data_IF_044545403813
#
_entry.id   IF_044545403813
#
_cell.length_a   1.000
_cell.length_b   1.000
_cell.length_c   1.000
_cell.angle_alpha   90.00
_cell.angle_beta   90.00
_cell.angle_gamma   90.00
#
_symmetry.space_group_name_H-M   'P 1'
#
loop_
_entity.id
_entity.type
_entity.pdbx_description
1 polymer ?
#
# COMPACT_ATOMS: atom_id res chain seq x y z
N UNK A 1 -17.01 -8.76 19.76
CA UNK A 1 -16.56 -10.04 20.36
C UNK A 1 -17.78 -11.28 20.05
N UNK A 2 -16.99 -12.38 19.48
CA UNK A 2 -17.81 -13.43 18.75
C UNK A 2 -18.64 -14.21 19.96
N UNK A 3 -19.99 -13.45 19.91
CA UNK A 3 -20.82 -14.80 21.01
C UNK A 3 -21.27 -16.06 20.52
N UNK A 4 -21.21 -17.07 21.65
CA UNK A 4 -22.16 -18.30 21.09
C UNK A 4 -23.13 -17.92 20.67
N UNK A 5 -24.08 -19.13 20.19
CA UNK A 5 -25.76 -18.73 20.28
C UNK A 5 -26.30 -18.60 21.27
N UNK A 6 -25.71 -18.95 22.78
CA UNK A 6 -25.99 -18.64 24.31
C UNK A 6 -25.21 -16.92 24.64
N UNK A 7 -25.36 -16.73 24.25
CA UNK A 7 -24.88 -15.09 24.15
C UNK A 7 -23.30 -14.99 25.51
N UNK A 8 -22.41 -15.94 25.56
CA UNK A 8 -21.34 -16.12 26.17
C UNK A 8 -20.25 -15.86 25.18
N UNK A 9 -19.57 -14.84 25.94
CA UNK A 9 -18.34 -14.51 25.07
C UNK A 9 -17.41 -15.80 24.21
N UNK A 10 -16.88 -15.87 23.27
CA UNK A 10 -16.30 -17.09 22.94
C UNK A 10 -14.98 -16.45 22.33
N UNK A 11 -14.19 -16.80 23.73
CA UNK A 11 -12.47 -16.68 23.74
C UNK A 11 -11.86 -16.92 22.05
N UNK A 12 -12.10 -18.33 21.52
CA UNK A 12 -11.63 -18.73 20.52
C UNK A 12 -11.95 -17.46 19.39
N UNK A 13 -13.09 -16.68 19.29
CA UNK A 13 -13.75 -16.17 18.55
C UNK A 13 -12.47 -14.44 18.55
N UNK A 14 -11.81 -14.13 19.48
CA UNK A 14 -10.69 -13.00 19.50
C UNK A 14 -9.44 -13.69 18.81
N UNK A 15 -8.95 -14.73 18.65
CA UNK A 15 -8.14 -15.57 17.85
C UNK A 15 -8.43 -15.13 16.64
N UNK A 16 -9.38 -15.94 16.41
CA UNK A 16 -10.13 -16.30 15.37
C UNK A 16 -10.04 -14.84 14.15
N UNK A 17 -10.72 -13.74 15.04
CA UNK A 17 -10.93 -12.25 14.13
C UNK A 17 -9.06 -11.54 14.21
N UNK A 18 -8.07 -12.11 15.23
CA UNK A 18 -7.16 -11.36 15.01
C UNK A 18 -6.23 -11.78 13.90
N UNK A 19 -6.74 -13.33 13.78
CA UNK A 19 -5.47 -14.09 12.39
C UNK A 19 -6.32 -13.55 11.20
N UNK A 20 -8.01 -13.12 11.34
CA UNK A 20 -8.18 -12.93 10.09
C UNK A 20 -8.38 -10.97 9.52
N UNK A 21 -8.02 -10.21 10.74
CA UNK A 21 -7.35 -8.86 10.51
C UNK A 21 -6.32 -9.21 10.01
N UNK A 22 -5.51 -9.74 10.13
CA UNK A 22 -4.00 -10.15 9.58
C UNK A 22 -4.25 -10.28 8.62
N UNK A 23 -4.87 -11.13 7.92
CA UNK A 23 -5.03 -12.09 6.59
C UNK A 23 -5.94 -10.80 5.31
N UNK A 24 -6.54 -10.38 5.91
CA UNK A 24 -7.21 -9.06 5.32
C UNK A 24 -6.19 -8.06 5.03
N UNK A 25 -5.65 -7.08 6.35
CA UNK A 25 -5.06 -5.62 6.22
C UNK A 25 -3.88 -6.77 5.29
N UNK A 26 -3.25 -7.75 5.60
CA UNK A 26 -2.47 -8.22 4.60
C UNK A 26 -2.17 -7.93 3.41
N UNK A 27 -3.57 -8.67 3.01
CA UNK A 27 -3.74 -8.42 1.44
C UNK A 27 -4.24 -7.25 0.95
N UNK A 28 -4.81 -6.21 1.74
CA UNK A 28 -4.76 -5.19 1.07
C UNK A 28 -3.64 -4.14 1.26
N UNK A 29 -2.93 -4.70 1.50
CA UNK A 29 -1.56 -3.77 1.51
C UNK A 29 -0.23 -4.63 1.04
N UNK A 30 -1.19 -5.57 -0.24
CA UNK A 30 0.03 -5.79 -1.33
C UNK A 30 1.08 -7.15 -0.66
N UNK A 31 0.62 -7.56 0.66
CA UNK A 31 1.66 -8.46 1.27
C UNK A 31 1.54 -9.85 0.33
N UNK A 32 2.90 -10.18 -0.31
CA UNK A 32 2.58 -11.32 -0.72
C UNK A 32 2.47 -12.37 0.10
N UNK A 33 2.16 -13.96 -0.47
CA UNK A 33 1.52 -14.96 -0.11
C UNK A 33 2.57 -15.25 0.95
N UNK A 34 4.15 -15.46 0.72
CA UNK A 34 5.23 -15.64 1.82
C UNK A 34 5.25 -14.93 3.09
N UNK A 35 4.52 -13.30 3.31
CA UNK A 35 4.19 -12.88 4.19
C UNK A 35 3.54 -13.11 4.84
N UNK A 36 2.38 -13.45 3.84
CA UNK A 36 0.99 -13.98 5.03
C UNK A 36 1.66 -15.35 5.54
N UNK A 37 2.16 -16.29 5.21
CA UNK A 37 2.62 -17.71 5.58
C UNK A 37 3.19 -17.29 6.87
N UNK A 38 3.99 -16.70 7.09
CA UNK A 38 5.01 -16.09 8.27
C UNK A 38 3.97 -15.40 9.17
N UNK A 39 3.23 -14.66 8.49
CA UNK A 39 2.44 -14.11 9.77
C UNK A 39 1.38 -15.24 10.82
N UNK A 40 1.15 -15.81 9.47
CA UNK A 40 -0.05 -16.84 10.41
C UNK A 40 0.94 -17.95 10.92
N UNK A 41 2.44 -17.97 10.78
CA UNK A 41 2.84 -19.42 11.56
C UNK A 41 2.40 -20.80 10.66
N UNK A 42 1.81 -20.56 8.97
CA UNK A 42 1.58 -21.64 8.35
C UNK A 42 2.03 -21.99 6.89
N UNK A 43 1.79 -22.92 6.54
CA UNK A 43 2.84 -23.03 5.17
C UNK A 43 2.51 -22.69 3.94
N UNK A 44 3.24 -22.14 2.99
CA UNK A 44 3.02 -21.32 1.61
C UNK A 44 1.99 -21.66 0.94
N UNK A 45 1.96 -23.32 0.82
CA UNK A 45 1.07 -23.62 0.30
C UNK A 45 -0.95 -23.64 0.77
N UNK A 46 -0.87 -23.39 2.20
CA UNK A 46 -2.07 -22.86 2.72
C UNK A 46 -2.03 -21.29 2.60
N UNK A 47 -1.19 -20.79 3.02
CA UNK A 47 -1.17 -19.10 2.45
C UNK A 47 -1.30 -19.24 1.14
N UNK A 48 -1.31 -19.67 0.46
CA UNK A 48 -2.02 -19.81 -1.55
C UNK A 48 -3.38 -19.90 -1.38
N UNK A 49 -3.57 -20.92 -0.61
CA UNK A 49 -5.29 -21.19 -0.73
C UNK A 49 -6.15 -20.48 -0.09
N UNK A 50 -5.67 -19.69 1.00
CA UNK A 50 -6.33 -18.61 1.55
C UNK A 50 -6.33 -17.22 0.89
N UNK A 51 -5.32 -16.94 0.03
CA UNK A 51 -5.18 -15.92 -0.93
C UNK A 51 -6.34 -15.81 -2.13
N UNK A 52 -6.06 -17.39 -3.08
CA UNK A 52 -6.51 -17.59 -3.99
C UNK A 52 -8.32 -17.59 -3.57
N UNK A 53 -9.05 -18.21 -2.34
CA UNK A 53 -9.87 -18.00 -1.99
C UNK A 53 -10.76 -16.84 -1.64
N UNK A 54 -9.80 -15.67 -1.14
CA UNK A 54 -10.16 -14.58 -1.10
C UNK A 54 -9.90 -13.55 -2.57
N UNK A 55 -9.27 -13.71 -3.29
CA UNK A 55 -9.67 -13.10 -4.53
C UNK A 55 -10.81 -13.77 -4.81
N UNK A 56 -11.15 -15.09 -5.03
CA UNK A 56 -12.16 -15.59 -5.67
C UNK A 56 -13.68 -15.17 -4.80
N UNK A 57 -13.54 -14.72 -3.41
CA UNK A 57 -14.50 -13.79 -2.95
C UNK A 57 -14.77 -12.91 -2.65
N UNK A 58 -13.49 -11.84 -3.20
CA UNK A 58 -14.08 -10.53 -3.33
C UNK A 58 -13.03 -9.89 -4.72
N UNK A 59 -13.77 -10.35 -5.78
CA UNK A 59 -13.13 -10.16 -7.45
C UNK A 59 -12.98 -8.99 -7.73
N UNK A 60 -13.56 -8.17 -6.93
CA UNK A 60 -13.41 -6.26 -7.07
C UNK A 60 -11.82 -5.91 -6.31
N UNK A 61 -11.27 -6.54 -5.02
CA UNK A 61 -10.25 -6.49 -4.73
C UNK A 61 -9.29 -6.73 -5.88
N UNK A 62 -8.98 -7.90 -6.10
CA UNK A 62 -8.03 -8.16 -7.48
C UNK A 62 -8.14 -6.89 -8.59
N UNK A 63 -9.27 -6.81 -8.85
CA UNK A 63 -9.56 -5.82 -10.29
C UNK A 63 -9.22 -4.46 -9.63
N UNK A 64 -9.07 -3.85 -8.73
CA UNK A 64 -8.56 -3.09 -7.72
C UNK A 64 -7.07 -2.68 -7.90
N UNK A 65 -6.45 -4.00 -7.13
CA UNK A 65 -4.86 -3.97 -7.26
C UNK A 65 -4.71 -4.35 -8.75
N UNK A 66 -5.17 -4.93 -9.72
CA UNK A 66 -4.51 -4.88 -11.21
C UNK A 66 -4.55 -3.33 -11.99
N UNK A 67 -5.60 -2.61 -11.70
CA UNK A 67 -5.71 -1.13 -12.07
C UNK A 67 -5.20 -0.37 -11.76
N UNK A 68 -4.83 -0.65 -10.28
CA UNK A 68 -3.64 0.77 -9.22
C UNK A 68 -2.01 0.34 -10.11
N UNK A 69 -1.64 -1.19 -10.39
CA UNK A 69 -0.40 -1.41 -10.94
C UNK A 69 -0.48 -1.02 -12.50
N UNK A 70 -1.75 -0.92 -13.13
CA UNK A 70 -1.46 -0.47 -14.42
C UNK A 70 -1.32 1.11 -14.54
N UNK A 71 -2.24 1.95 -13.60
CA UNK A 71 -2.38 3.04 -13.37
C UNK A 71 -0.86 3.51 -13.62
N UNK A 72 -0.32 2.84 -12.70
CA UNK A 72 1.45 3.09 -12.04
C UNK A 72 2.64 2.80 -13.58
N UNK A 73 2.56 1.86 -14.10
CA UNK A 73 2.97 1.29 -15.63
C UNK A 73 3.18 2.42 -16.41
N UNK A 74 1.56 3.15 -16.61
CA UNK A 74 0.92 3.70 -17.87
C UNK A 74 1.78 4.92 -17.34
N UNK A 75 0.73 5.73 -16.70
CA UNK A 75 1.45 7.32 -15.70
C UNK A 75 2.44 7.41 -14.82
N UNK A 76 3.50 6.83 -14.35
CA UNK A 76 3.97 6.75 -13.59
C UNK A 76 3.69 7.01 -12.10
N UNK A 77 2.72 7.14 -11.95
CA UNK A 77 1.90 7.89 -10.78
C UNK A 77 0.91 6.89 -10.24
N UNK A 78 0.19 6.66 -8.85
CA UNK A 78 -1.05 6.75 -8.52
C UNK A 78 -1.81 7.39 -8.05
N UNK A 79 -2.86 7.74 -7.50
CA UNK A 79 -3.67 9.00 -6.52
C UNK A 79 -4.78 7.82 -5.79
N UNK A 80 -5.11 8.70 -4.97
CA UNK A 80 -5.62 8.60 -3.95
C UNK A 80 -7.38 9.09 -4.25
N UNK A 81 -8.00 8.55 -3.08
CA UNK A 81 -10.03 8.77 -3.66
C UNK A 81 -10.02 10.44 -4.00
N UNK A 82 -9.28 11.25 -3.25
CA UNK A 82 -9.41 12.84 -3.57
C UNK A 82 -8.04 13.30 -4.21
N UNK A 83 -7.54 12.65 -5.05
CA UNK A 83 -6.62 12.89 -6.06
C UNK A 83 -4.86 13.29 -5.55
N UNK A 84 -4.70 13.12 -4.45
CA UNK A 84 -3.41 13.22 -4.47
C UNK A 84 -2.38 12.47 -4.90
N UNK A 85 -1.35 12.26 -5.47
CA UNK A 85 -0.71 12.11 -6.53
C UNK A 85 0.40 11.28 -5.90
N UNK A 86 0.74 10.30 -5.64
CA UNK A 86 2.09 9.12 -5.20
C UNK A 86 2.69 8.77 -6.46
N UNK A 87 4.03 9.86 -7.07
CA UNK A 87 5.20 9.28 -7.70
C UNK A 87 6.08 7.74 -7.54
N UNK A 88 5.72 6.35 -8.61
CA UNK A 88 6.48 5.50 -8.62
C UNK A 88 6.79 5.25 -9.92
N UNK A 89 8.39 6.02 -10.28
CA UNK A 89 8.89 6.10 -11.60
C UNK A 89 9.16 4.51 -11.51
N UNK A 90 9.73 3.66 -10.94
CA UNK A 90 10.12 2.30 -10.85
C UNK A 90 9.38 1.42 -11.50
N UNK A 91 8.01 1.59 -11.35
CA UNK A 91 7.12 1.11 -12.29
C UNK A 91 7.26 1.02 -13.64
N UNK A 92 7.52 2.21 -14.34
CA UNK A 92 8.09 2.20 -15.52
C UNK A 92 9.38 1.98 -16.31
N UNK A 93 10.63 1.53 -15.36
CA UNK A 93 11.53 0.92 -15.71
C UNK A 93 11.21 -0.76 -16.18
N UNK A 94 12.28 -0.47 -17.57
CA UNK A 94 12.41 -2.09 -18.01
C UNK A 94 12.54 -3.22 -16.93
N UNK A 95 12.31 -4.03 -16.96
CA UNK A 95 12.79 -5.63 -15.99
C UNK A 95 14.05 -5.64 -15.89
N UNK A 96 14.82 -5.93 -17.43
CA UNK A 96 15.86 -5.50 -17.36
C UNK A 96 16.63 -4.49 -18.36
N UNK A 97 17.47 -3.90 -17.79
CA UNK A 97 18.12 -3.06 -18.83
C UNK A 97 19.52 -3.45 -19.37
N UNK A 98 20.06 -3.18 -20.43
CA UNK A 98 21.26 -4.05 -21.42
C UNK A 98 21.70 -2.88 -21.77
N UNK A 99 23.49 -2.76 -21.36
CA UNK A 99 23.95 -1.96 -21.76
C UNK A 99 25.38 -2.31 -21.91
N UNK A 100 26.07 -1.80 -23.24
CA UNK A 100 27.50 -2.13 -23.71
C UNK A 100 28.62 -1.92 -22.43
N UNK A 101 29.64 -2.31 -21.96
CA UNK A 101 31.08 -1.72 -21.42
C UNK A 101 31.82 -1.22 -21.84
N UNK A 102 31.39 -0.59 -23.34
CA UNK A 102 32.41 0.16 -24.01
C UNK A 102 31.61 0.85 -25.26
N UNK A 103 32.54 1.96 -25.64
CA UNK A 103 31.96 2.44 -26.56
C UNK A 103 31.94 1.78 -27.85
N UNK A 104 31.40 1.04 -28.26
CA UNK A 104 31.57 0.00 -29.88
C UNK A 104 30.52 0.83 -31.12
N UNK A 105 31.11 1.10 -31.99
CA UNK A 105 30.47 1.83 -33.36
C UNK A 105 29.22 0.20 -33.38
N UNK A 106 27.98 0.37 -33.56
CA UNK A 106 27.22 -0.85 -33.88
C UNK A 106 27.46 -1.42 -35.76
N UNK A 107 28.58 -0.87 -35.82
CA UNK A 107 28.90 -1.29 -36.92
C UNK A 107 30.10 -0.62 -37.41
N UNK A 108 31.19 -1.29 -37.42
CA UNK A 108 32.64 -0.39 -38.08
C UNK A 108 32.57 -0.29 -39.19
N UNK A 109 32.50 1.15 -39.42
CA UNK A 109 32.52 1.24 -40.86
C UNK A 109 33.96 1.89 -40.94
N UNK A 110 35.15 2.27 -41.53
CA UNK A 110 36.31 2.41 -41.49
C UNK A 110 36.38 3.92 -42.23
N UNK A 111 35.19 4.32 -43.03
CA UNK A 111 34.84 5.38 -43.80
C UNK A 111 34.06 6.65 -43.23
N UNK A 112 33.46 6.07 -42.28
CA UNK A 112 32.37 6.95 -41.58
C UNK A 112 33.10 8.37 -40.02
N UNK A 113 33.16 8.95 -40.44
CA UNK A 113 34.19 9.78 -39.46
C UNK A 113 32.76 10.41 -38.45
N UNK A 114 31.85 10.39 -38.88
CA UNK A 114 30.24 10.65 -38.06
C UNK A 114 29.86 9.62 -37.15
N UNK A 115 30.11 8.45 -36.93
CA UNK A 115 29.34 7.43 -36.05
C UNK A 115 29.20 8.01 -34.68
N UNK A 116 27.29 7.95 -34.32
CA UNK A 116 27.21 8.26 -33.19
C UNK A 116 27.73 7.06 -32.21
N UNK A 117 28.19 6.34 -31.38
CA UNK A 117 28.61 5.38 -30.45
C UNK A 117 27.42 5.18 -29.71
N UNK A 118 26.72 4.34 -30.60
CA UNK A 118 25.37 3.38 -29.53
C UNK A 118 26.21 2.73 -28.56
N UNK A 119 25.58 2.48 -27.58
CA UNK A 119 25.56 2.02 -26.32
C UNK A 119 24.63 0.76 -26.67
N UNK A 120 23.88 0.57 -27.46
CA UNK A 120 22.44 -0.19 -27.56
C UNK A 120 22.76 -1.67 -27.83
N UNK A 121 22.38 -2.40 -26.94
CA UNK A 121 22.31 -4.24 -26.88
C UNK A 121 21.39 -4.13 -28.17
N UNK A 122 21.74 -5.26 -28.71
CA UNK A 122 20.85 -5.66 -30.27
C UNK A 122 19.72 -6.69 -29.38
N UNK A 123 18.21 -6.36 -29.69
CA UNK A 123 17.15 -7.10 -29.58
C UNK A 123 17.38 -8.73 -29.50
N UNK A 124 18.01 -9.49 -30.33
CA UNK A 124 18.31 -10.45 -30.47
C UNK A 124 19.11 -11.50 -28.74
N UNK A 125 20.11 -9.89 -28.87
CA UNK A 125 20.76 -10.49 -27.21
C UNK A 125 19.94 -10.54 -25.76
N UNK A 126 19.33 -8.94 -26.19
CA UNK A 126 18.37 -8.70 -25.00
C UNK A 126 17.24 -9.86 -24.81
N UNK A 127 16.74 -10.27 -25.57
CA UNK A 127 15.86 -11.78 -25.47
C UNK A 127 16.23 -12.67 -25.13
N UNK A 128 17.43 -13.18 -25.44
CA UNK A 128 18.40 -14.48 -25.21
C UNK A 128 18.92 -14.63 -23.48
N UNK A 129 18.88 -13.60 -22.90
CA UNK A 129 19.35 -13.12 -22.04
C UNK A 129 18.26 -13.02 -20.97
N UNK A 130 17.08 -12.00 -21.16
CA UNK A 130 16.09 -11.87 -20.94
C UNK A 130 15.46 -13.50 -20.14
N UNK A 131 15.44 -14.08 -21.07
CA UNK A 131 14.59 -15.73 -21.20
C UNK A 131 15.44 -16.59 -20.72
N UNK A 132 16.84 -16.47 -20.54
CA UNK A 132 17.64 -17.13 -19.41
C UNK A 132 17.76 -16.60 -18.05
N UNK A 133 17.59 -15.28 -17.82
CA UNK A 133 16.86 -14.50 -16.56
C UNK A 133 15.57 -14.43 -15.78
N UNK A 134 14.78 -15.36 -16.69
CA UNK A 134 13.47 -14.98 -16.48
C UNK A 134 13.42 -16.80 -15.74
N UNK A 135 13.50 -17.64 -15.96
CA UNK A 135 14.11 -19.12 -15.83
C UNK A 135 14.46 -19.57 -14.41
N UNK A 136 15.87 -18.73 -14.07
CA UNK A 136 16.90 -18.49 -13.47
C UNK A 136 16.49 -18.69 -12.07
N UNK A 137 16.67 -19.44 -10.86
CA UNK A 137 17.22 -18.89 -9.47
C UNK A 137 18.22 -17.71 -9.24
N UNK A 138 17.51 -17.30 -7.96
CA UNK A 138 19.05 -16.17 -7.64
C UNK A 138 20.14 -16.49 -7.94
N UNK A 139 20.52 -17.58 -7.27
CA UNK A 139 22.19 -17.93 -7.91
C UNK A 139 22.68 -18.31 -8.94
N UNK A 140 21.65 -18.51 -10.06
CA UNK A 140 21.62 -18.60 -11.85
C UNK A 140 21.82 -17.39 -12.15
N UNK A 141 21.18 -16.43 -12.00
CA UNK A 141 20.91 -15.18 -12.09
C UNK A 141 22.19 -14.46 -12.27
N UNK A 142 22.59 -14.35 -10.86
CA UNK A 142 24.15 -13.96 -10.44
C UNK A 142 25.31 -14.40 -12.11
N UNK A 143 25.39 -15.69 -11.82
CA UNK A 143 25.88 -16.33 -12.63
C UNK A 143 26.54 -15.72 -14.15
N UNK A 144 24.65 -15.67 -14.60
CA UNK A 144 24.37 -15.23 -15.88
C UNK A 144 24.93 -13.76 -15.70
N UNK A 145 24.76 -12.74 -14.91
CA UNK A 145 24.83 -11.73 -14.89
C UNK A 145 26.77 -11.46 -15.26
N UNK A 146 27.33 -12.26 -14.44
CA UNK A 146 28.75 -12.34 -14.22
C UNK A 146 29.10 -12.65 -15.54
N UNK A 147 28.91 -14.15 -16.48
CA UNK A 147 28.78 -14.43 -17.83
C UNK A 147 28.77 -13.34 -18.55
N UNK A 148 27.52 -12.75 -18.87
CA UNK A 148 27.01 -11.14 -20.21
C UNK A 148 28.23 -10.29 -19.16
N UNK A 149 28.46 -9.85 -18.32
CA UNK A 149 29.84 -8.95 -17.66
C UNK A 149 31.15 -9.30 -18.54
N UNK A 150 31.79 -10.84 -18.47
CA UNK A 150 32.63 -11.17 -19.45
C UNK A 150 32.60 -10.93 -20.69
N UNK A 151 30.79 -11.03 -21.34
CA UNK A 151 30.85 -10.84 -22.44
C UNK A 151 31.00 -9.04 -22.76
N UNK A 152 31.32 -8.37 -22.44
CA UNK A 152 30.89 -6.86 -22.54
C UNK A 152 29.97 -6.36 -22.33
N UNK A 153 28.80 -7.02 -21.86
CA UNK A 153 27.63 -6.80 -21.68
C UNK A 153 27.08 -5.96 -20.15
N UNK A 154 26.33 -5.33 -19.92
CA UNK A 154 26.00 -4.88 -18.44
C UNK A 154 24.49 -5.04 -18.27
N UNK A 155 24.34 -5.98 -17.31
CA UNK A 155 23.02 -6.10 -17.44
C UNK A 155 22.26 -5.47 -16.11
N UNK A 156 21.21 -5.19 -15.76
CA UNK A 156 20.82 -4.03 -14.50
C UNK A 156 19.26 -5.05 -14.43
N UNK A 157 19.50 -5.72 -13.36
CA UNK A 157 17.99 -6.48 -12.93
C UNK A 157 17.23 -5.21 -11.97
N UNK A 158 16.19 -4.56 -12.82
CA UNK A 158 15.18 -3.71 -11.95
C UNK A 158 13.67 -4.75 -10.50
N UNK A 159 14.10 -6.08 -11.77
CA UNK A 159 13.01 -6.61 -10.92
C UNK A 159 12.65 -6.12 -9.41
N UNK A 160 13.77 -6.55 -8.29
CA UNK A 160 13.42 -5.71 -7.27
C UNK A 160 13.02 -4.44 -7.18
N UNK A 161 12.97 -3.79 -7.91
CA UNK A 161 12.57 -2.26 -7.61
C UNK A 161 10.88 -2.10 -8.08
N UNK A 162 10.75 -2.90 -9.04
CA UNK A 162 9.43 -3.27 -10.06
C UNK A 162 8.36 -3.99 -8.74
N UNK A 163 8.94 -4.93 -8.33
CA UNK A 163 8.22 -5.48 -7.01
C UNK A 163 7.84 -4.48 -6.06
N UNK A 164 8.95 -4.21 -5.57
CA UNK A 164 8.66 -2.95 -4.62
C UNK A 164 7.66 -1.63 -4.64
N UNK A 165 7.93 -1.32 -5.75
CA UNK A 165 7.06 -0.13 -6.78
C UNK A 165 5.66 -1.02 -6.45
N UNK A 166 5.14 -1.98 -7.14
CA UNK A 166 4.24 -2.71 -6.98
C UNK A 166 3.16 -2.64 -5.55
N UNK A 167 4.13 -3.29 -5.19
CA UNK A 167 3.45 -2.91 -3.18
C UNK A 167 2.88 -1.81 -2.79
N UNK A 168 4.19 -0.77 -2.85
CA UNK A 168 3.87 0.43 -2.88
C UNK A 168 2.53 1.09 -3.56
N UNK A 169 1.95 0.31 -4.47
CA UNK A 169 1.24 1.10 -5.76
C UNK A 169 -0.34 1.30 -4.72
N UNK A 170 -0.61 -0.31 -4.22
CA UNK A 170 -1.95 -0.59 -3.64
C UNK A 170 -1.89 0.12 -2.40
N UNK A 171 -0.63 -0.01 -1.81
CA UNK A 171 -0.93 0.40 -0.39
C UNK A 171 -1.46 2.15 0.11
N UNK A 172 -0.37 2.85 -1.36
CA UNK A 172 -0.16 4.37 -1.33
C UNK A 172 -1.91 4.82 -1.69
N UNK A 173 -2.53 3.73 -2.19
CA UNK A 173 -4.55 4.15 -2.94
C UNK A 173 -5.10 4.29 -1.51
N UNK A 174 -4.78 3.22 -0.54
CA UNK A 174 -5.33 3.15 0.74
C UNK A 174 -5.10 3.77 2.27
N UNK A 175 -3.85 3.59 2.09
CA UNK A 175 -3.36 4.65 3.32
C UNK A 175 -3.07 5.41 2.90
N UNK A 176 -3.23 6.11 1.44
CA UNK A 176 -2.83 7.34 1.58
C UNK A 176 -4.63 8.38 1.23
N UNK A 177 -5.38 7.27 0.82
CA UNK A 177 -6.98 7.83 1.08
C UNK A 177 -7.61 7.83 2.40
N UNK A 178 -7.10 7.16 3.21
CA UNK A 178 -7.38 6.91 4.26
C UNK A 178 -6.80 8.06 5.28
N UNK A 179 -5.42 8.67 5.14
CA UNK A 179 -4.71 9.98 5.88
C UNK A 179 -5.33 11.06 5.05
N UNK A 180 -5.82 11.30 3.99
CA UNK A 180 -6.63 12.42 3.28
C UNK A 180 -8.07 12.34 3.86
N UNK A 181 -8.73 11.19 3.95
CA UNK A 181 -10.23 11.58 5.01
C UNK A 181 -9.74 11.61 6.44
N UNK A 182 -8.66 11.22 7.32
CA UNK A 182 -8.10 12.02 8.61
C UNK A 182 -8.11 13.78 8.44
N UNK A 183 -7.05 13.67 7.27
CA UNK A 183 -6.55 15.06 7.37
C UNK A 183 -8.56 16.24 6.99
N UNK A 184 -8.96 15.37 6.24
CA UNK A 184 -10.33 16.09 5.74
C UNK A 184 -11.26 16.49 7.34
N UNK A 185 -11.11 15.34 8.18
CA UNK A 185 -11.77 15.44 9.50
C UNK A 185 -11.25 16.58 10.25
N UNK A 186 -9.54 16.62 10.15
CA UNK A 186 -8.90 17.72 11.01
C UNK A 186 -9.76 19.19 10.66
N UNK A 187 -9.48 18.98 9.29
CA UNK A 187 -10.12 20.97 8.84
C UNK A 187 -11.65 20.85 9.33
N UNK A 188 -12.67 19.59 9.22
CA UNK A 188 -13.82 20.16 9.66
C UNK A 188 -13.47 20.78 10.91
N UNK A 189 -13.04 20.06 11.95
CA UNK A 189 -13.39 19.99 13.63
C UNK A 189 -12.58 21.80 14.01
N UNK A 190 -11.28 21.92 13.01
CA UNK A 190 -10.69 22.81 13.39
C UNK A 190 -11.45 24.16 12.55
N UNK A 191 -12.04 24.00 11.87
CA UNK A 191 -13.44 24.93 10.96
C UNK A 191 -14.39 25.40 11.96
N UNK A 192 -14.99 24.22 12.74
CA UNK A 192 -16.01 24.55 13.21
C UNK A 192 -16.66 25.37 14.45
N UNK A 193 -17.11 26.57 14.26
CA UNK A 193 -17.25 27.42 15.41
C UNK A 193 -18.02 27.21 16.55
N UNK A 194 -19.00 25.96 16.80
CA UNK A 194 -20.29 25.49 17.81
C UNK A 194 -18.53 24.73 18.55
N UNK A 195 -17.86 23.74 18.57
CA UNK A 195 -16.87 23.01 18.92
C UNK A 195 -15.93 24.40 19.74
N UNK A 196 -15.64 25.15 18.93
CA UNK A 196 -14.49 26.75 19.88
C UNK A 196 -15.66 27.13 20.76
N UNK A 197 -16.57 27.26 20.68
CA UNK A 197 -17.63 27.88 21.12
C UNK A 197 -17.43 27.39 22.95
N UNK A 198 -17.91 25.88 22.70
CA UNK A 198 -17.90 24.66 23.84
C UNK A 198 -16.55 24.60 24.17
N UNK A 199 -15.57 25.02 24.23
CA UNK A 199 -13.93 25.22 24.66
C UNK A 199 -13.48 23.82 24.42
N UNK A 200 -13.67 23.43 22.99
CA UNK A 200 -13.07 22.04 22.48
C UNK A 200 -11.73 22.44 21.56
N UNK A 201 -10.70 21.77 22.15
CA UNK A 201 -9.03 22.02 21.63
C UNK A 201 -9.01 20.69 20.96
N UNK A 202 -8.44 20.80 19.67
CA UNK A 202 -8.02 19.22 19.12
C UNK A 202 -6.55 19.56 20.09
N UNK A 203 -6.19 18.22 20.34
CA UNK A 203 -4.46 18.31 20.52
C UNK A 203 -4.15 17.15 19.97
N UNK A 204 -4.03 16.21 19.85
CA UNK A 204 -3.19 15.73 18.77
C UNK A 204 -3.95 14.08 17.80
N UNK A 205 -3.05 13.63 16.72
CA UNK A 205 -3.90 12.78 16.15
C UNK A 205 -3.18 11.56 15.89
N UNK A 206 -3.58 10.41 16.17
CA UNK A 206 -2.64 9.20 16.31
C UNK A 206 -3.97 8.21 15.00
N UNK A 207 -3.12 8.30 13.99
CA UNK A 207 -3.57 7.43 12.58
C UNK A 207 -4.55 8.15 12.32
N UNK A 208 -6.00 7.10 12.62
CA UNK A 208 -7.07 7.31 12.61
C UNK A 208 -8.24 7.94 14.17
N UNK A 209 -7.30 8.01 14.83
CA UNK A 209 -7.97 8.55 15.79
C UNK A 209 -7.49 10.16 16.32
N UNK A 210 -8.81 10.95 16.91
CA UNK A 210 -8.33 12.14 16.61
C UNK A 210 -8.68 12.53 18.43
N UNK A 211 -7.80 13.59 18.97
CA UNK A 211 -7.74 13.30 20.48
C UNK A 211 -7.86 15.10 20.97
N UNK A 212 -8.93 15.46 21.36
CA UNK A 212 -8.88 16.54 22.01
C UNK A 212 -9.40 17.04 23.33
N UNK A 213 -9.69 18.08 24.23
CA UNK A 213 -9.94 18.36 24.84
C UNK A 213 -11.23 18.84 25.13
N UNK A 214 -11.94 19.02 26.80
CA UNK A 214 -13.17 20.26 26.16
C UNK A 214 -13.40 20.15 28.02
N UNK A 215 -14.24 21.75 27.86
CA UNK A 215 -15.16 21.55 29.75
C UNK A 215 -16.24 20.11 29.52
N UNK A 216 -16.10 20.04 31.11
CA UNK A 216 -16.61 18.77 31.05
C UNK A 216 -18.28 19.03 31.43
N UNK A 217 -18.87 20.29 31.25
CA UNK A 217 -20.00 20.85 31.10
C UNK A 217 -20.51 20.23 29.51
N UNK A 218 -19.65 20.43 28.68
CA UNK A 218 -19.63 20.33 27.29
C UNK A 218 -19.72 18.78 26.52
N UNK A 219 -19.23 18.40 27.52
CA UNK A 219 -18.21 16.96 26.70
C UNK A 219 -19.53 16.17 25.98
N UNK A 220 -20.51 15.82 26.28
CA UNK A 220 -21.61 15.19 25.68
C UNK A 220 -21.89 15.80 24.25
N UNK A 221 -22.20 17.37 23.92
CA UNK A 221 -22.33 17.72 23.10
C UNK A 221 -20.89 18.10 21.82
N UNK A 222 -20.03 17.89 22.65
CA UNK A 222 -18.83 17.97 21.55
C UNK A 222 -19.08 16.65 21.40
N UNK A 223 -18.62 15.42 21.85
CA UNK A 223 -18.66 14.31 21.43
C UNK A 223 -19.60 13.96 20.30
N UNK A 224 -20.60 14.56 20.55
CA UNK A 224 -21.91 13.84 19.06
C UNK A 224 -21.46 14.66 17.97
N UNK A 225 -21.02 16.10 18.48
CA UNK A 225 -21.07 16.95 17.05
C UNK A 225 -19.33 16.66 16.64
N UNK A 226 -18.58 16.19 17.57
CA UNK A 226 -17.40 15.75 16.88
C UNK A 226 -17.21 14.32 16.40
N UNK A 227 -18.01 13.35 16.53
CA UNK A 227 -18.46 12.65 15.91
C UNK A 227 -18.77 12.69 14.90
N UNK A 228 -19.84 13.79 14.46
CA UNK A 228 -20.82 13.86 13.41
C UNK A 228 -19.61 14.19 12.26
N UNK A 229 -18.43 15.45 12.65
CA UNK A 229 -17.45 16.13 11.84
C UNK A 229 -16.36 14.74 11.63
N UNK A 230 -16.80 13.90 12.04
CA UNK A 230 -15.40 12.69 11.66
C UNK A 230 -16.15 11.79 10.34
N UNK A 231 -17.30 11.62 10.65
CA UNK A 231 -18.07 10.90 9.49
C UNK A 231 -18.44 11.97 8.56
N UNK A 232 -18.86 12.96 8.54
CA UNK A 232 -18.62 13.58 7.25
C UNK A 232 -17.91 14.00 6.44
N UNK A 233 -16.23 13.52 6.93
CA UNK A 233 -15.43 13.97 6.30
C UNK A 233 -15.19 12.82 5.39
N UNK A 234 -16.16 11.49 5.84
CA UNK A 234 -16.28 10.29 4.69
C UNK A 234 -18.04 10.35 3.98
N UNK A 235 -18.80 11.31 4.13
CA UNK A 235 -19.67 11.51 3.20
C UNK A 235 -19.40 11.43 1.43
N UNK A 236 -18.56 11.27 1.01
CA UNK A 236 -18.17 11.57 -0.72
C UNK A 236 -17.60 9.75 -1.09
N UNK A 237 -17.89 8.92 -0.12
CA UNK A 237 -17.47 7.21 0.18
C UNK A 237 -19.20 6.35 -0.49
N UNK A 238 -18.86 5.31 -1.07
CA UNK A 238 -20.17 5.09 -1.23
C UNK A 238 -20.99 4.00 0.08
N UNK A 239 -19.61 3.88 0.91
CA UNK A 239 -19.58 3.37 2.47
C UNK A 239 -20.47 3.78 3.30
N UNK A 240 -21.31 3.43 4.20
CA UNK A 240 -21.37 4.12 5.56
C UNK A 240 -20.34 4.15 6.62
N UNK A 241 -20.02 5.31 6.89
CA UNK A 241 -19.12 5.25 8.02
C UNK A 241 -19.02 5.43 9.28
N UNK A 242 -18.27 5.33 10.15
CA UNK A 242 -19.36 4.67 11.54
C UNK A 242 -17.80 5.52 12.59
N UNK A 243 -17.80 6.25 13.22
CA UNK A 243 -17.11 7.07 14.66
C UNK A 243 -17.44 6.69 15.79
N UNK A 244 -16.40 5.88 16.38
CA UNK A 244 -16.77 5.46 17.98
C UNK A 244 -15.97 6.40 18.63
N UNK A 245 -16.61 7.30 19.92
CA UNK A 245 -16.08 8.52 20.48
C UNK A 245 -16.28 7.97 22.14
N UNK A 246 -15.00 8.04 22.49
CA UNK A 246 -15.02 8.14 24.14
C UNK A 246 -14.65 8.89 24.45
N UNK A 247 -15.59 9.26 26.16
CA UNK A 247 -15.26 10.57 26.84
C UNK A 247 -14.16 10.07 28.05
N UNK A 248 -12.92 10.53 28.54
CA UNK A 248 -11.94 10.47 29.61
C UNK A 248 -11.53 11.28 30.27
N UNK A 249 -11.08 11.25 31.44
CA UNK A 249 -10.27 12.14 32.50
C UNK A 249 -8.84 12.56 31.83
N UNK A 250 -8.21 11.15 31.35
CA UNK A 250 -6.86 11.12 30.79
C UNK A 250 -7.18 9.92 29.60
N UNK A 251 -5.89 10.27 29.00
CA UNK A 251 -5.91 9.14 28.06
C UNK A 251 -5.54 7.73 28.13
N UNK A 252 -6.19 6.58 27.76
CA UNK A 252 -6.62 5.32 28.09
C UNK A 252 -7.11 5.46 29.44
N UNK A 253 -7.60 6.44 30.13
CA UNK A 253 -8.78 6.39 31.48
C UNK A 253 -9.93 5.50 31.37
N UNK A 254 -10.34 5.20 32.02
CA UNK A 254 -12.24 4.45 31.85
C UNK A 254 -13.30 5.82 31.21
N UNK A 255 -13.49 4.71 30.40
CA UNK A 255 -14.81 5.90 29.78
C UNK A 255 -15.90 6.32 30.68
N UNK A 256 -16.29 7.83 31.06
CA UNK A 256 -16.92 8.12 31.60
C UNK A 256 -18.62 8.55 30.91
N UNK A 257 -18.90 7.82 31.52
CA UNK A 257 -20.54 7.87 31.52
C UNK A 257 -21.34 9.21 31.76
N UNK A 258 -21.46 10.03 30.44
CA UNK A 258 -21.25 11.43 30.93
C UNK A 258 -23.37 11.86 30.42
N UNK A 259 -24.30 11.58 31.20
CA UNK A 259 -25.89 11.62 30.98
C UNK A 259 -25.69 12.95 30.07
#
# INVERSE_FOLDING_TARGET
>A
MEFRPDGTINPEGAARRQKSKAIVLGVCYGKGVPAIAEDLGISREEAQQIYDQIMRAFPGLERFMIESQNMARELGYVDTVWGRKRRLPNMQLDRYEFTYSGKTSANFDPLDFDQEVSNEVPEGIKRKYSAMLDRASWSEKQRIIAQARTEGIIIKDNSGLIAEATRQCVNSRIQGSAADMTKKAMLLVGKDSQLREWGFRLLLTVHDELIGECPKENAKQVAERFSALMIEAAKDLDVPSKCDVVITERWYGDPLDIA
#
